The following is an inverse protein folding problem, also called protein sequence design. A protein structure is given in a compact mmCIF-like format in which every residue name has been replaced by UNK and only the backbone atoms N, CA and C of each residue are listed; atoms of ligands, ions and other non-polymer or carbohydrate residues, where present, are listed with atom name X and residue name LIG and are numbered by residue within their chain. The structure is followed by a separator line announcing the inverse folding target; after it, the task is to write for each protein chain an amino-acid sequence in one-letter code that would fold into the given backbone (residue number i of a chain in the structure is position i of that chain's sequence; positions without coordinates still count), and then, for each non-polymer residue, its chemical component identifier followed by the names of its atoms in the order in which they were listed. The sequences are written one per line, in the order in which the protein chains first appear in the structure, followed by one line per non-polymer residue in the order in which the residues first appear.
data_IF_871644351023
#
_entry.id   IF_871644351023
#
_cell.length_a   1.000
_cell.length_b   1.000
_cell.length_c   1.000
_cell.angle_alpha   90.00
_cell.angle_beta   90.00
_cell.angle_gamma   90.00
#
_symmetry.space_group_name_H-M   'P 1'
#
loop_
_entity.id
_entity.type
_entity.pdbx_description
1 polymer ?
#
# COMPACT_ATOMS: atom_id res chain seq x y z
N UNK A 1 -16.39 9.44 0.92
CA UNK A 1 -15.54 10.15 1.38
C UNK A 1 -14.04 10.11 2.53
N UNK A 2 -13.05 10.20 1.39
CA UNK A 2 -12.60 11.46 0.65
C UNK A 2 -11.53 10.96 -0.73
N UNK A 3 -11.92 10.51 -1.70
CA UNK A 3 -10.83 10.66 -3.17
C UNK A 3 -10.46 12.03 -3.49
N UNK A 4 -10.83 13.20 -2.82
CA UNK A 4 -10.65 14.56 -2.80
C UNK A 4 -9.06 14.57 -2.30
N UNK A 5 -8.52 13.93 -1.75
CA UNK A 5 -6.92 13.96 -1.07
C UNK A 5 -5.78 14.26 -1.92
N UNK A 6 -6.15 13.59 -3.66
CA UNK A 6 -4.99 13.85 -4.50
C UNK A 6 -4.88 15.28 -5.15
N UNK A 7 -5.99 15.62 -5.67
CA UNK A 7 -6.08 17.06 -6.83
C UNK A 7 -6.02 18.47 -6.13
N UNK A 8 -5.63 18.55 -4.27
CA UNK A 8 -5.63 19.86 -3.86
C UNK A 8 -4.70 19.94 -3.29
N UNK A 9 -3.33 18.92 -3.23
CA UNK A 9 -1.94 19.04 -2.94
C UNK A 9 -1.30 19.76 -3.88
N UNK A 10 -1.85 19.52 -4.77
CA UNK A 10 -0.67 20.42 -6.44
C UNK A 10 -0.42 21.93 -6.51
N UNK A 11 -1.24 22.64 -5.67
CA UNK A 11 -1.78 24.11 -6.05
C UNK A 11 -1.11 25.02 -4.77
N UNK A 12 -0.09 24.24 -3.66
CA UNK A 12 0.04 25.32 -2.76
C UNK A 12 1.23 25.60 -2.41
N UNK A 13 2.58 24.71 -2.89
CA UNK A 13 3.52 24.73 -2.36
C UNK A 13 4.41 25.26 -2.90
N UNK A 14 4.25 26.45 -3.44
CA UNK A 14 5.27 27.83 -3.67
C UNK A 14 5.40 28.89 -2.53
N UNK A 15 6.42 28.35 -1.69
CA UNK A 15 7.27 29.05 -0.78
C UNK A 15 7.64 27.81 0.30
N UNK A 16 9.26 27.64 0.31
CA UNK A 16 10.03 26.96 1.32
C UNK A 16 10.87 26.23 0.56
N UNK A 17 12.16 27.08 0.83
CA UNK A 17 13.47 26.53 0.56
C UNK A 17 13.89 25.57 1.42
N UNK A 18 14.86 24.11 1.67
CA UNK A 18 15.22 23.54 2.10
C UNK A 18 16.21 22.72 1.47
N UNK A 19 17.31 23.07 2.14
CA UNK A 19 18.75 22.78 0.66
C UNK A 19 19.09 21.48 1.01
N UNK A 20 19.31 21.03 -0.48
CA UNK A 20 19.46 19.83 -0.53
C UNK A 20 20.89 19.12 -0.11
N UNK A 21 21.19 18.10 0.70
CA UNK A 21 22.53 17.41 0.55
C UNK A 21 21.91 16.16 0.59
N UNK A 22 21.73 15.58 -0.76
CA UNK A 22 21.50 14.12 -0.77
C UNK A 22 22.79 13.40 -0.89
N UNK A 23 23.10 12.81 0.64
CA UNK A 23 24.33 11.63 0.56
C UNK A 23 23.04 10.54 -0.42
N UNK A 24 23.39 9.70 -1.29
CA UNK A 24 23.22 9.29 -1.69
C UNK A 24 23.72 7.61 -1.07
N UNK A 25 22.78 6.97 -0.58
CA UNK A 25 23.30 5.51 -0.44
C UNK A 25 21.68 4.18 -1.24
N UNK A 26 22.46 4.22 -2.12
CA UNK A 26 21.86 2.94 -2.95
C UNK A 26 21.15 1.78 -1.47
N UNK A 27 20.64 1.97 -0.86
CA UNK A 27 20.21 0.87 -0.22
C UNK A 27 19.57 -0.67 -1.82
N UNK A 28 20.62 -1.56 -1.59
CA UNK A 28 20.27 -2.80 -2.53
C UNK A 28 18.77 -2.99 -1.94
N UNK A 29 17.98 -3.46 -3.52
CA UNK A 29 17.09 -4.46 -3.04
C UNK A 29 17.42 -5.59 -2.65
N UNK A 30 17.11 -6.16 -1.47
CA UNK A 30 17.52 -7.47 -0.65
C UNK A 30 17.44 -6.79 1.12
N UNK A 31 17.21 -5.35 1.32
CA UNK A 31 17.72 -5.17 2.66
C UNK A 31 15.90 -5.13 3.70
N UNK A 32 15.00 -5.41 2.90
CA UNK A 32 14.06 -5.83 4.01
C UNK A 32 14.71 -6.98 4.96
N UNK A 33 14.78 -6.96 6.43
CA UNK A 33 14.80 -7.89 7.04
C UNK A 33 14.17 -9.05 6.97
N UNK A 34 14.76 -9.78 6.48
CA UNK A 34 14.14 -11.30 6.41
C UNK A 34 13.43 -11.37 8.03
N UNK A 35 12.13 -11.60 7.64
CA UNK A 35 11.36 -11.62 9.23
C UNK A 35 11.82 -13.35 9.59
N UNK A 36 11.80 -13.75 10.32
CA UNK A 36 13.01 -14.89 10.83
C UNK A 36 11.75 -16.12 10.29
N UNK A 37 12.76 -17.00 9.95
CA UNK A 37 11.80 -18.02 8.53
C UNK A 37 11.26 -19.38 9.61
N UNK A 38 11.76 -18.74 10.95
CA UNK A 38 10.55 -19.65 12.14
C UNK A 38 9.20 -18.61 12.22
N UNK A 39 8.18 -19.98 12.18
CA UNK A 39 7.19 -19.77 12.27
C UNK A 39 6.98 -19.47 13.61
N UNK A 40 6.81 -18.04 14.42
CA UNK A 40 6.78 -17.57 16.27
C UNK A 40 5.32 -18.43 15.97
N UNK A 41 5.42 -19.10 17.44
CA UNK A 41 4.30 -19.58 17.79
C UNK A 41 3.44 -18.47 18.49
N UNK A 42 2.09 -18.88 18.34
CA UNK A 42 1.10 -17.93 18.57
C UNK A 42 1.57 -16.91 20.42
N UNK A 43 2.40 -17.27 20.91
CA UNK A 43 3.20 -16.96 22.16
C UNK A 43 3.86 -16.32 22.08
N UNK A 44 4.33 -16.00 20.93
CA UNK A 44 5.38 -15.24 20.30
C UNK A 44 5.03 -14.02 19.12
N UNK A 45 4.04 -13.60 18.87
CA UNK A 45 3.03 -12.54 18.14
C UNK A 45 4.08 -11.07 18.37
N UNK A 46 4.47 -10.38 17.96
CA UNK A 46 4.76 -9.26 18.52
C UNK A 46 4.29 -8.37 19.59
N UNK A 47 5.05 -7.99 20.20
CA UNK A 47 4.61 -7.62 21.85
C UNK A 47 3.46 -7.11 21.73
N UNK A 48 3.07 -5.93 20.49
CA UNK A 48 1.48 -5.76 20.75
C UNK A 48 0.55 -6.48 20.97
N UNK A 49 0.46 -7.58 20.40
CA UNK A 49 -0.57 -8.62 20.72
C UNK A 49 -0.48 -9.27 21.93
N UNK A 50 0.57 -9.40 23.48
CA UNK A 50 1.11 -9.34 24.38
C UNK A 50 0.49 -8.68 25.57
N UNK A 51 0.77 -7.65 25.20
CA UNK A 51 0.30 -6.39 26.41
C UNK A 51 -0.81 -5.92 26.58
N UNK A 52 -1.86 -6.35 27.84
CA UNK A 52 -3.31 -5.41 27.60
C UNK A 52 -4.21 -5.68 26.92
N UNK A 53 -4.67 -6.99 26.46
CA UNK A 53 -5.32 -7.43 25.89
C UNK A 53 -6.52 -8.71 26.22
N UNK A 54 -7.33 -8.77 26.99
CA UNK A 54 -8.34 -10.38 27.07
C UNK A 54 -8.31 -11.22 26.18
N UNK A 55 -7.82 -12.05 26.24
CA UNK A 55 -8.37 -13.10 25.22
C UNK A 55 -9.93 -12.47 24.06
N UNK A 56 -10.89 -12.02 25.07
CA UNK A 56 -12.28 -12.08 24.12
C UNK A 56 -11.48 -10.82 23.54
N UNK A 57 -11.52 -9.66 23.93
CA UNK A 57 -11.11 -8.79 23.36
C UNK A 57 -10.43 -8.59 21.76
N UNK A 58 -9.10 -9.56 22.10
CA UNK A 58 -8.53 -10.04 20.87
C UNK A 58 -9.39 -10.81 19.77
N UNK A 59 -10.49 -12.04 20.60
CA UNK A 59 -11.23 -12.28 19.59
C UNK A 59 -12.13 -11.41 18.71
N UNK A 60 -13.23 -10.38 19.46
CA UNK A 60 -13.72 -9.75 19.38
C UNK A 60 -13.14 -8.41 17.90
N UNK A 61 -11.93 -8.09 18.02
CA UNK A 61 -11.11 -7.50 17.23
C UNK A 61 -10.88 -8.11 16.05
N UNK A 62 -9.87 -9.42 16.19
CA UNK A 62 -10.03 -10.19 14.60
C UNK A 62 -11.36 -10.78 14.22
N UNK A 63 -12.40 -10.96 14.72
CA UNK A 63 -14.02 -10.55 13.93
C UNK A 63 -14.22 -9.50 13.18
N UNK A 64 -13.87 -8.18 13.91
CA UNK A 64 -13.99 -6.90 12.39
C UNK A 64 -13.42 -7.35 11.76
N UNK A 65 -11.76 -7.70 11.98
CA UNK A 65 -10.52 -7.53 10.70
C UNK A 65 -10.99 -8.89 9.75
N UNK A 66 -11.39 -10.23 9.97
CA UNK A 66 -11.50 -10.79 9.29
C UNK A 66 -13.23 -11.43 9.43
N UNK A 67 -13.96 -11.20 8.63
CA UNK A 67 -15.40 -11.75 9.65
C UNK A 67 -15.05 -13.31 8.85
N UNK A 68 -16.20 -13.83 9.69
CA UNK A 68 -16.51 -15.43 9.79
C UNK A 68 -16.88 -15.47 8.35
N UNK A 69 -16.22 -16.38 7.97
CA UNK A 69 -16.77 -17.05 6.75
C UNK A 69 -17.48 -18.25 6.73
N UNK A 70 -17.63 -18.96 5.84
CA UNK A 70 -18.64 -20.19 6.19
C UNK A 70 -17.46 -21.84 6.18
N UNK A 71 -16.69 -21.23 6.63
CA UNK A 71 -15.55 -22.13 6.16
C UNK A 71 -15.35 -23.03 8.27
N UNK A 72 -16.50 -22.63 9.10
CA UNK A 72 -16.26 -22.95 10.41
C UNK A 72 -14.80 -22.67 11.49
N UNK A 73 -13.49 -21.79 10.90
CA UNK A 73 -12.70 -21.53 11.60
C UNK A 73 -12.88 -19.98 12.43
N UNK A 74 -12.14 -20.04 13.69
CA UNK A 74 -12.55 -19.00 14.20
C UNK A 74 -11.74 -17.58 13.88
N UNK A 75 -11.39 -15.95 14.25
CA UNK A 75 -10.89 -15.47 13.62
C UNK A 75 -10.06 -15.65 13.85
N UNK A 76 -8.73 -15.99 15.21
CA UNK A 76 -7.94 -16.79 15.21
C UNK A 76 -7.30 -17.76 14.48
N UNK A 77 -7.78 -18.71 14.04
CA UNK A 77 -7.71 -19.69 13.78
C UNK A 77 -7.27 -19.24 11.70
N UNK A 78 -8.49 -18.20 11.41
CA UNK A 78 -8.13 -17.80 9.96
C UNK A 78 -6.70 -16.62 9.53
N UNK A 79 -6.63 -16.09 10.58
CA UNK A 79 -5.23 -15.16 10.65
C UNK A 79 -4.18 -16.13 11.14
N UNK A 80 -3.95 -17.24 11.66
CA UNK A 80 -3.21 -18.41 11.61
C UNK A 80 -2.67 -18.67 10.36
N UNK A 81 -4.30 -19.24 9.21
CA UNK A 81 -4.11 -19.85 7.86
C UNK A 81 -3.21 -18.47 7.07
N UNK A 82 -4.32 -17.60 7.01
CA UNK A 82 -3.69 -16.62 6.37
C UNK A 82 -1.79 -16.40 6.37
N UNK A 83 -1.20 -16.53 7.71
CA UNK A 83 -0.11 -16.18 7.83
C UNK A 83 0.54 -17.90 7.64
N UNK A 84 0.11 -18.82 7.47
CA UNK A 84 0.72 -19.79 6.84
C UNK A 84 0.91 -19.68 5.30
N UNK A 85 -0.41 -19.51 4.85
CA UNK A 85 -0.32 -18.98 3.44
C UNK A 85 0.54 -18.38 2.95
N UNK A 86 0.60 -17.15 3.48
CA UNK A 86 1.92 -16.70 2.59
C UNK A 86 2.65 -16.71 2.98
N UNK A 87 3.27 -17.55 4.29
CA UNK A 87 4.43 -17.91 4.38
C UNK A 87 5.31 -19.17 3.42
N UNK A 88 4.40 -19.94 3.03
CA UNK A 88 3.98 -21.18 1.71
C UNK A 88 4.48 -20.33 0.39
N UNK A 89 4.45 -19.25 0.60
CA UNK A 89 4.41 -18.14 -0.53
C UNK A 89 2.91 -17.79 -1.49
N UNK A 90 2.06 -18.05 -0.92
CA UNK A 90 0.63 -17.74 -1.64
C UNK A 90 0.70 -16.18 -1.51
N UNK A 91 0.64 -15.49 -3.01
CA UNK A 91 0.56 -13.79 -3.47
C UNK A 91 -0.16 -13.48 -2.86
N UNK A 92 -2.09 -13.86 -2.44
CA UNK A 92 -2.83 -13.25 -2.45
C UNK A 92 -2.89 -12.92 -0.64
N UNK A 93 -2.21 -14.48 -0.16
CA UNK A 93 -2.51 -14.04 1.58
C UNK A 93 -0.95 -13.38 1.69
N UNK A 94 0.08 -13.05 0.97
CA UNK A 94 0.79 -12.04 1.15
C UNK A 94 -0.01 -10.60 0.90
N UNK A 95 -0.64 -10.31 0.00
CA UNK A 95 -1.13 -8.95 -0.50
C UNK A 95 -2.39 -8.79 1.12
N UNK A 96 -3.10 -9.60 1.08
CA UNK A 96 -4.07 -9.48 2.10
C UNK A 96 -3.05 -9.33 3.65
N UNK A 97 -2.39 -10.23 3.94
CA UNK A 97 -1.55 -10.14 5.21
C UNK A 97 -0.76 -8.30 5.13
N UNK A 98 0.10 -7.76 4.09
CA UNK A 98 0.29 -6.54 4.54
C UNK A 98 -0.59 -5.61 4.25
N UNK A 99 -2.14 -5.96 3.81
CA UNK A 99 -3.06 -4.85 3.64
C UNK A 99 -3.69 -4.92 5.25
N UNK A 100 -3.73 -5.93 5.74
CA UNK A 100 -4.10 -6.13 6.99
C UNK A 100 -2.95 -5.57 8.13
N UNK A 101 -1.80 -5.47 7.81
CA UNK A 101 -0.60 -4.49 8.56
C UNK A 101 -1.07 -3.26 8.24
N UNK A 102 -0.94 -2.84 7.14
CA UNK A 102 -1.16 -1.24 6.64
C UNK A 102 -2.49 -0.75 6.82
N UNK A 103 -3.35 -1.41 7.38
CA UNK A 103 -4.71 -0.67 7.66
C UNK A 103 -4.89 -0.57 9.45
N UNK A 104 -3.89 -1.58 10.03
CA UNK A 104 -3.72 -1.44 11.25
C UNK A 104 -5.39 -1.86 12.11
N UNK A 105 -5.91 -2.48 11.46
CA UNK A 105 -7.01 -3.17 11.57
C UNK A 105 -6.59 -4.37 12.39
N UNK A 106 -5.41 -5.31 11.77
CA UNK A 106 -4.95 -6.56 12.51
C UNK A 106 -4.94 -5.89 13.69
N UNK A 107 -4.19 -4.93 13.84
CA UNK A 107 -3.61 -4.37 15.30
C UNK A 107 -4.16 -3.79 16.61
N UNK A 108 -5.48 -3.14 16.06
CA UNK A 108 -5.99 -2.04 17.13
C UNK A 108 -6.85 -1.64 17.50
N UNK A 109 -7.41 -2.48 19.09
CA UNK A 109 -7.36 -1.17 20.10
C UNK A 109 -6.98 -2.44 21.19
N UNK A 110 -5.78 -2.08 22.01
CA UNK A 110 -5.50 -2.03 23.72
C UNK A 110 -6.62 -1.72 24.50
N UNK A 111 -6.77 -2.36 25.54
CA UNK A 111 -7.67 -2.30 26.61
C UNK A 111 -8.13 -0.69 27.47
N UNK A 112 -6.93 -0.13 26.62
CA UNK A 112 -6.60 1.23 27.60
C UNK A 112 -7.47 2.21 25.78
N UNK A 113 -7.81 2.15 24.80
CA UNK A 113 -8.20 2.92 23.97
C UNK A 113 -6.68 3.62 22.85
N UNK A 114 -5.87 3.04 23.37
CA UNK A 114 -4.72 3.65 22.61
C UNK A 114 -4.34 2.49 21.48
N UNK A 115 -4.51 3.46 20.19
CA UNK A 115 -4.09 2.88 19.12
C UNK A 115 -3.39 2.26 18.81
N UNK A 116 -2.48 0.60 18.59
CA UNK A 116 -1.12 -0.10 18.53
C UNK A 116 -0.83 0.24 16.66
N UNK A 117 0.24 0.80 16.93
CA UNK A 117 1.01 1.06 15.66
C UNK A 117 0.76 0.59 14.39
N UNK A 118 0.77 0.78 13.71
CA UNK A 118 0.64 0.28 12.03
C UNK A 118 2.15 -0.09 12.04
N UNK A 119 2.08 -1.18 11.63
CA UNK A 119 3.95 -2.21 10.93
C UNK A 119 3.66 -1.25 9.60
N UNK A 120 4.12 -0.53 9.51
CA UNK A 120 4.26 -0.04 7.75
C UNK A 120 5.48 -0.92 7.44
N UNK A 121 6.48 -0.93 8.01
CA UNK A 121 7.65 -1.62 7.69
C UNK A 121 7.00 -3.27 7.26
N UNK A 122 6.99 -3.86 8.02
CA UNK A 122 5.83 -5.33 7.90
C UNK A 122 4.88 -5.31 6.43
N UNK A 123 4.05 -4.23 6.55
CA UNK A 123 3.27 -4.01 5.27
C UNK A 123 4.10 -3.92 4.29
N UNK A 124 5.14 -3.29 4.10
CA UNK A 124 6.07 -2.54 2.65
C UNK A 124 6.57 -4.00 2.48
N UNK A 125 7.27 -5.37 3.97
CA UNK A 125 7.83 -6.28 3.54
C UNK A 125 6.60 -7.79 2.61
N UNK A 126 5.58 -7.49 3.13
CA UNK A 126 4.27 -8.58 2.36
C UNK A 126 3.83 -8.07 1.45
N UNK A 127 4.15 -6.66 0.67
CA UNK A 127 3.73 -6.22 -0.54
C UNK A 127 4.80 -6.53 -1.18
N UNK A 128 6.07 -6.59 -0.93
CA UNK A 128 7.37 -6.62 -1.46
C UNK A 128 6.92 -7.85 -2.22
N UNK A 129 7.12 -9.05 -1.40
CA UNK A 129 6.73 -10.21 -1.58
C UNK A 129 5.67 -10.90 -2.28
N UNK A 130 4.28 -10.21 -2.37
CA UNK A 130 3.41 -10.02 -3.01
C UNK A 130 3.69 -9.69 -4.55
N UNK A 131 4.31 -8.13 -4.84
CA UNK A 131 4.36 -7.34 -5.89
C UNK A 131 5.43 -8.57 -7.26
N UNK A 132 6.62 -9.01 -6.58
CA UNK A 132 7.42 -9.80 -6.98
C UNK A 132 7.06 -10.98 -7.84
N UNK A 133 6.02 -11.48 -7.14
CA UNK A 133 5.06 -12.77 -7.75
C UNK A 133 4.27 -11.97 -8.68
N UNK A 134 4.61 -11.01 -8.88
CA UNK A 134 3.33 -10.03 -10.26
C UNK A 134 2.16 -10.15 -9.77
N UNK A 135 1.68 -9.57 -8.69
CA UNK A 135 0.16 -9.30 -7.78
C UNK A 135 0.04 -7.99 -8.37
N UNK A 136 -1.32 -7.70 -9.38
CA UNK A 136 -0.90 -5.94 -9.24
C UNK A 136 -1.15 -5.71 -7.99
N UNK A 137 -2.66 -5.86 -6.65
CA UNK A 137 -2.99 -5.25 -5.82
C UNK A 137 -1.91 -4.68 -5.19
N UNK A 138 -0.83 -6.09 -4.38
CA UNK A 138 0.73 -5.78 -3.71
C UNK A 138 1.27 -4.57 -4.67
N UNK A 139 1.39 -5.11 -6.28
CA UNK A 139 2.06 -3.57 -6.78
C UNK A 139 1.72 -2.51 -6.91
N UNK A 140 0.64 -2.17 -6.52
CA UNK A 140 -0.15 -1.13 -6.22
C UNK A 140 0.20 -0.33 -4.98
N UNK A 141 -0.17 -1.44 -4.09
CA UNK A 141 -0.10 -1.19 -2.58
C UNK A 141 1.68 -0.42 -2.45
N UNK A 142 2.77 -1.51 -2.71
CA UNK A 142 3.95 -1.02 -2.67
C UNK A 142 4.50 0.29 -3.72
N UNK A 143 4.00 0.68 -4.76
CA UNK A 143 3.91 1.80 -5.27
C UNK A 143 3.57 2.94 -4.35
N UNK A 144 2.37 2.93 -3.66
CA UNK A 144 1.80 3.87 -2.80
C UNK A 144 2.83 4.52 -1.68
N UNK A 145 3.33 3.24 -1.07
CA UNK A 145 4.50 3.22 0.30
C UNK A 145 5.49 3.95 -0.47
N UNK A 146 5.93 3.57 -1.43
CA UNK A 146 7.64 4.43 -2.36
C UNK A 146 6.74 6.11 -2.47
N UNK A 147 5.53 6.06 -2.74
CA UNK A 147 5.70 7.38 -3.28
C UNK A 147 5.07 8.70 -2.14
N UNK A 148 4.85 7.92 -0.80
CA UNK A 148 4.46 8.60 0.34
C UNK A 148 5.58 8.69 1.34
N UNK A 149 7.04 7.53 1.14
CA UNK A 149 7.65 6.91 2.03
C UNK A 149 7.42 6.89 3.19
N UNK A 150 5.96 5.44 3.35
CA UNK A 150 5.58 5.20 4.27
C UNK A 150 6.10 3.62 4.64
N UNK A 151 6.87 3.53 6.13
CA UNK A 151 7.03 1.93 5.88
C UNK A 151 8.53 1.82 5.14
N UNK A 152 8.61 2.27 4.13
CA UNK A 152 10.00 2.75 2.98
C UNK A 152 10.45 4.14 3.01
N UNK A 153 11.63 4.43 2.38
CA UNK A 153 11.87 5.29 2.20
C UNK A 153 11.61 6.03 0.61
N UNK A 154 10.79 7.32 0.66
CA UNK A 154 9.93 8.02 -0.15
C UNK A 154 11.18 7.91 -1.40
N UNK A 155 10.41 7.03 -2.73
CA UNK A 155 11.03 7.00 -3.86
C UNK A 155 10.45 7.12 -4.90
N UNK A 156 9.72 8.19 -5.26
CA UNK A 156 9.01 8.54 -6.62
C UNK A 156 9.50 7.69 -7.88
N UNK A 157 10.39 7.40 -8.30
CA UNK A 157 10.63 6.89 -9.53
C UNK A 157 10.48 5.35 -9.37
N UNK A 158 10.69 4.91 -8.07
CA UNK A 158 10.21 3.04 -7.66
C UNK A 158 8.30 2.89 -7.38
N UNK A 159 8.08 4.55 -6.79
CA UNK A 159 6.37 4.26 -7.07
C UNK A 159 6.72 3.89 -8.23
N UNK A 160 6.92 4.89 -9.83
CA UNK A 160 6.39 4.59 -11.05
C UNK A 160 6.45 3.24 -11.71
N UNK A 161 7.71 2.75 -10.80
CA UNK A 161 8.24 1.30 -11.57
C UNK A 161 6.93 0.34 -11.08
N UNK A 162 6.58 0.61 -9.74
CA UNK A 162 5.62 -0.61 -8.91
C UNK A 162 3.87 -0.04 -9.59
N UNK A 163 3.82 0.79 -9.81
CA UNK A 163 2.67 1.51 -10.18
C UNK A 163 2.44 1.09 -12.25
N UNK A 164 3.65 1.27 -12.33
CA UNK A 164 4.09 0.78 -13.95
C UNK A 164 3.52 -0.98 -13.94
N UNK A 165 3.95 -1.21 -13.53
CA UNK A 165 3.89 -3.16 -13.47
C UNK A 165 2.11 -3.58 -13.08
N UNK A 166 1.67 -2.73 -11.89
CA UNK A 166 0.28 -2.94 -11.56
C UNK A 166 -0.40 -2.48 -12.77
N UNK A 167 -0.51 -1.28 -13.60
CA UNK A 167 -1.33 -0.25 -14.35
C UNK A 167 -1.46 -1.47 -15.52
N UNK A 168 -0.05 -2.17 -16.22
CA UNK A 168 0.03 -2.68 -17.19
C UNK A 168 -0.77 -4.47 -17.01
N UNK A 169 -0.98 -4.30 -15.65
CA UNK A 169 -2.07 -5.62 -15.70
C UNK A 169 -3.46 -5.09 -15.52
N UNK A 170 -3.48 -3.74 -15.43
CA UNK A 170 -5.04 -3.38 -15.44
C UNK A 170 -5.51 -3.04 -14.25
N UNK A 171 -4.86 -2.43 -13.47
CA UNK A 171 -5.14 -2.13 -12.44
C UNK A 171 -5.01 -0.54 -12.61
N UNK A 172 -6.86 -0.29 -12.18
CA UNK A 172 -7.16 1.44 -12.58
C UNK A 172 -6.92 2.26 -11.98
N UNK A 173 -6.07 2.29 -10.53
CA UNK A 173 -5.87 3.09 -9.74
C UNK A 173 -4.28 3.62 -9.80
N UNK A 174 -3.57 2.53 -9.98
CA UNK A 174 -2.33 2.46 -10.64
C UNK A 174 -2.20 3.15 -12.25
N UNK A 175 -3.08 3.21 -12.89
CA UNK A 175 -3.52 3.77 -13.79
C UNK A 175 -3.68 4.96 -14.15
N UNK A 176 -4.37 5.63 -12.90
CA UNK A 176 -4.46 6.94 -12.37
C UNK A 176 -3.70 7.52 -11.76
N UNK A 177 -2.88 6.69 -11.14
CA UNK A 177 -1.23 7.55 -10.41
C UNK A 177 -0.36 7.80 -11.29
N UNK A 178 0.01 6.96 -12.35
CA UNK A 178 0.40 7.19 -13.40
C UNK A 178 0.61 8.26 -14.05
N UNK A 179 -0.98 7.92 -14.97
CA UNK A 179 -1.23 9.40 -15.02
C UNK A 179 -1.02 11.02 -14.67
N UNK A 180 -1.62 10.61 -13.48
CA UNK A 180 -0.70 11.90 -12.30
C UNK A 180 0.82 12.18 -12.33
N UNK A 181 1.62 11.14 -11.89
CA UNK A 181 2.95 11.37 -12.25
C UNK A 181 3.42 11.62 -13.52
N UNK A 182 3.41 11.05 -14.45
CA UNK A 182 3.59 11.99 -15.97
C UNK A 182 2.95 13.22 -16.07
N UNK A 183 1.82 13.75 -15.44
CA UNK A 183 1.04 14.79 -15.60
C UNK A 183 2.20 16.04 -14.95
N UNK A 184 2.48 15.56 -13.52
CA UNK A 184 3.18 16.58 -12.82
C UNK A 184 4.77 16.39 -12.90
N UNK A 185 5.39 15.03 -13.63
CA UNK A 185 6.91 15.04 -13.86
C UNK A 185 7.40 15.05 -12.55
N UNK A 186 6.41 13.78 -11.81
CA UNK A 186 7.16 13.18 -10.52
C UNK A 186 7.36 11.75 -10.66
N UNK A 187 8.71 11.52 -10.09
CA UNK A 187 9.33 10.30 -10.38
C UNK A 187 9.22 10.02 -11.58
N UNK A 188 9.37 10.41 -12.70
CA UNK A 188 9.04 10.72 -14.27
C UNK A 188 9.60 12.67 -14.84
N UNK A 189 10.36 12.00 -15.78
CA UNK A 189 9.93 13.22 -16.84
C UNK A 189 8.13 13.52 -17.08
N UNK A 190 8.44 14.79 -17.00
CA UNK A 190 6.47 15.10 -17.19
C UNK A 190 6.66 14.94 -18.73
N UNK A 191 5.16 14.48 -19.22
CA UNK A 191 4.88 13.75 -20.42
C UNK A 191 3.55 14.08 -20.20
N UNK A 192 2.70 14.85 -20.97
CA UNK A 192 1.01 15.04 -21.09
C UNK A 192 0.16 13.85 -21.89
N UNK A 193 1.68 13.80 -23.01
CA UNK A 193 0.72 12.38 -23.64
C UNK A 193 0.57 11.24 -23.00
N UNK A 194 1.78 10.36 -22.39
CA UNK A 194 1.63 9.78 -21.42
C UNK A 194 0.84 9.83 -20.85
N UNK A 195 0.42 10.98 -19.95
CA UNK A 195 -0.33 11.06 -18.93
C UNK A 195 -2.12 10.89 -19.27
N UNK A 196 -2.48 11.32 -20.56
CA UNK A 196 -3.89 11.22 -21.51
C UNK A 196 -4.13 9.60 -21.51
N UNK A 197 -2.84 9.28 -21.93
CA UNK A 197 -3.04 7.98 -22.48
C UNK A 197 -2.88 6.98 -21.15
N UNK A 198 -2.54 7.02 -20.31
CA UNK A 198 -3.16 6.45 -18.92
C UNK A 198 -4.09 6.60 -17.85
N UNK A 199 -4.90 7.93 -18.48
CA UNK A 199 -6.08 8.32 -18.03
C UNK A 199 -7.50 7.52 -18.79
N UNK A 200 -7.23 7.44 -20.34
CA UNK A 200 -7.93 7.12 -21.14
C UNK A 200 -8.07 5.72 -20.86
N UNK A 201 -7.09 5.09 -20.26
CA UNK A 201 -6.95 3.23 -19.75
C UNK A 201 -8.19 3.17 -18.56
N UNK A 202 -7.57 4.46 -17.47
CA UNK A 202 -8.44 4.16 -16.21
C UNK A 202 -9.83 4.80 -16.36
N UNK A 203 -10.36 5.83 -17.27
CA UNK A 203 -11.71 6.00 -17.65
C UNK A 203 -11.93 5.26 -18.15
N UNK A 204 -11.95 4.50 -19.46
CA UNK A 204 -12.73 3.49 -19.94
C UNK A 204 -12.60 1.90 -18.79
N UNK A 205 -12.21 2.31 -17.63
CA UNK A 205 -12.39 0.80 -16.56
C UNK A 205 -13.46 1.85 -15.80
N UNK A 206 -14.25 2.65 -16.05
CA UNK A 206 -15.14 3.82 -15.18
C UNK A 206 -13.84 4.87 -14.41
N UNK A 207 -12.83 4.57 -13.99
CA UNK A 207 -11.97 5.71 -12.68
C UNK A 207 -13.19 6.89 -13.03
N UNK A 208 -13.72 7.89 -12.27
CA UNK A 208 -14.53 9.32 -12.35
C UNK A 208 -13.42 10.33 -12.29
N UNK A 209 -11.91 10.19 -11.20
CA UNK A 209 -11.09 10.56 -11.28
C UNK A 209 -10.16 10.70 -12.67
N UNK A 210 -9.67 9.47 -13.23
CA UNK A 210 -8.77 9.93 -14.27
C UNK A 210 -10.18 11.03 -15.65
N UNK A 211 -11.50 10.48 -15.40
CA UNK A 211 -12.56 11.49 -16.58
C UNK A 211 -12.46 12.65 -16.32
N UNK A 212 -12.04 13.55 -14.95
CA UNK A 212 -12.19 14.78 -14.73
C UNK A 212 -10.80 15.24 -14.76
N UNK A 213 -9.12 14.19 -14.53
CA UNK A 213 -8.41 14.91 -15.40
C UNK A 213 -8.29 15.29 -16.74
N UNK A 214 -8.91 14.08 -17.45
CA UNK A 214 -9.31 14.23 -18.98
C UNK A 214 -9.69 15.55 -19.39
N UNK A 215 -10.68 15.66 -18.86
CA UNK A 215 -11.35 17.14 -18.56
C UNK A 215 -10.70 18.37 -18.66
N UNK A 216 -10.12 18.67 -17.57
CA UNK A 216 -8.80 19.74 -16.96
C UNK A 216 -8.22 19.63 -17.69
N UNK A 217 -7.27 18.57 -18.32
CA UNK A 217 -6.02 18.80 -19.58
C UNK A 217 -7.00 19.38 -20.75
N UNK A 218 -8.20 18.58 -21.46
CA UNK A 218 -8.75 19.04 -22.61
C UNK A 218 -9.30 20.69 -22.18
N UNK A 219 -9.20 21.33 -21.14
CA UNK A 219 -9.60 22.44 -21.03
C UNK A 219 -8.80 23.38 -20.87
N UNK A 220 -7.71 23.02 -20.34
CA UNK A 220 -6.44 23.38 -20.27
C UNK A 220 -5.82 23.92 -21.95
N UNK A 221 -5.72 22.94 -22.54
CA UNK A 221 -5.49 23.25 -23.85
C UNK A 221 -6.23 23.81 -25.37
N UNK A 222 -7.61 24.42 -24.78
CA UNK A 222 -8.30 25.57 -25.40
C UNK A 222 -7.96 26.61 -25.01
#
# INVERSE_FOLDING_TARGET
MNTRVFILFALLMLSGCGDGTSSGKSETEGSWKKLPDEITPINELPSIFQEGLTPEQKADLLKKIMPTGDDNLTPEERFLKLRQDADAGDAEAQNALGALFYSGEAISKDATGKVMDYDLEAAAGWFYRAAEQGHPGAQFNLGLLYAEGQGVPQDAAKAVEWFTKAAEQGNVDAQNNLGVMHLVGEGVPKDVNKAVEWFEKAAAQGNEDAKENLKAIRAAGN
#
